data_IF_098873187149
#
_entry.id   IF_098873187149
#
_cell.length_a   1.000
_cell.length_b   1.000
_cell.length_c   1.000
_cell.angle_alpha   90.00
_cell.angle_beta   90.00
_cell.angle_gamma   90.00
#
_symmetry.space_group_name_H-M   'P 1'
#
loop_
_entity.id
_entity.type
_entity.pdbx_description
1 polymer ?
#
# COMPACT_ATOMS: atom_id res chain seq x y z
N UNK A 1 -14.01 5.91 10.73
CA UNK A 1 -14.22 4.67 11.46
C UNK A 1 -13.58 3.33 10.28
N UNK A 2 -12.46 3.75 9.49
CA UNK A 2 -12.26 2.70 8.26
C UNK A 2 -11.43 1.33 8.41
N UNK A 3 -10.59 1.69 9.05
CA UNK A 3 -9.57 0.50 9.43
C UNK A 3 -10.20 -0.64 10.51
N UNK A 4 -11.23 0.11 11.01
CA UNK A 4 -12.13 -0.63 12.02
C UNK A 4 -12.95 -1.68 11.22
N UNK A 5 -13.67 -1.53 10.13
CA UNK A 5 -14.54 -2.17 9.49
C UNK A 5 -13.77 -3.12 8.37
N UNK A 6 -12.64 -3.04 7.51
CA UNK A 6 -11.55 -3.44 6.82
C UNK A 6 -10.22 -4.28 7.22
N UNK A 7 -10.46 -3.59 8.67
CA UNK A 7 -9.08 -4.72 9.30
C UNK A 7 -7.70 -4.81 8.25
N UNK A 8 -7.68 -4.06 7.58
CA UNK A 8 -6.48 -4.02 6.65
C UNK A 8 -6.04 -2.35 6.12
N UNK A 9 -5.07 -1.79 6.04
CA UNK A 9 -4.49 -1.15 5.72
C UNK A 9 -3.38 -0.71 4.61
N UNK A 10 -3.41 -0.56 3.33
CA UNK A 10 -2.21 -0.14 2.71
C UNK A 10 -2.43 1.54 2.28
N UNK A 11 -1.55 1.86 2.39
CA UNK A 11 -1.02 3.69 2.24
C UNK A 11 -0.42 3.85 1.21
N UNK A 12 -0.96 4.48 0.04
CA UNK A 12 -0.07 4.64 -1.50
C UNK A 12 0.56 5.87 -1.51
N UNK A 13 1.65 6.34 -1.63
CA UNK A 13 2.27 7.50 -2.10
C UNK A 13 2.88 7.92 -3.30
N UNK A 14 3.10 8.75 -4.42
CA UNK A 14 3.69 8.98 -5.04
C UNK A 14 5.63 9.33 -4.83
N UNK A 15 5.73 9.82 -3.27
CA UNK A 15 7.02 9.86 -3.43
C UNK A 15 7.92 8.62 -3.01
N UNK A 16 9.05 9.29 -2.44
CA UNK A 16 9.76 7.88 -2.56
C UNK A 16 9.53 7.08 -1.10
N UNK A 17 9.78 6.21 -0.48
CA UNK A 17 9.56 5.79 0.83
C UNK A 17 10.34 6.21 1.90
N UNK A 18 9.53 6.28 3.48
CA UNK A 18 9.95 7.14 4.22
C UNK A 18 9.66 8.29 4.27
N UNK A 19 9.13 8.94 3.43
CA UNK A 19 7.86 10.55 3.51
C UNK A 19 6.80 10.52 4.27
N UNK A 20 5.89 10.85 3.54
CA UNK A 20 4.59 11.06 4.08
C UNK A 20 4.00 9.36 4.25
N UNK A 21 4.13 8.88 4.27
CA UNK A 21 3.73 7.07 3.92
C UNK A 21 3.52 6.61 5.51
N UNK A 22 5.23 7.19 5.69
CA UNK A 22 6.15 6.38 6.63
C UNK A 22 5.04 7.47 8.45
N UNK A 23 4.98 8.70 8.38
CA UNK A 23 4.51 9.55 9.03
C UNK A 23 2.62 9.07 9.07
N UNK A 24 2.34 8.99 8.40
CA UNK A 24 0.87 8.27 8.35
C UNK A 24 0.42 6.69 8.92
N UNK A 25 1.71 5.66 8.62
CA UNK A 25 1.58 4.90 9.66
C UNK A 25 1.83 4.79 10.81
N UNK A 26 2.59 5.34 11.38
CA UNK A 26 3.18 6.10 12.82
C UNK A 26 1.79 6.87 13.56
N UNK A 27 1.29 7.92 12.86
CA UNK A 27 -0.50 7.97 13.25
C UNK A 27 -1.41 7.47 13.62
N UNK A 28 -1.70 5.94 12.08
CA UNK A 28 -2.21 5.09 12.25
C UNK A 28 -2.20 4.01 13.14
N UNK A 29 -1.08 3.52 12.70
CA UNK A 29 -0.72 2.21 13.80
C UNK A 29 -0.66 2.57 15.45
N UNK A 30 0.59 3.61 15.67
CA UNK A 30 1.26 3.61 16.90
C UNK A 30 -0.30 4.48 17.62
N UNK A 31 -0.11 6.04 17.58
CA UNK A 31 -1.00 6.95 18.12
C UNK A 31 -2.55 6.94 18.18
N UNK A 32 -2.95 6.83 16.99
CA UNK A 32 -4.44 5.96 17.07
C UNK A 32 -4.94 4.64 17.90
N UNK A 33 -3.43 3.96 17.92
CA UNK A 33 -3.70 2.34 18.46
C UNK A 33 -4.42 1.48 17.02
N UNK A 34 -4.22 2.16 15.92
CA UNK A 34 -4.93 1.04 14.99
C UNK A 34 -4.41 -0.65 15.07
N UNK A 35 -3.35 -1.00 15.37
CA UNK A 35 -2.75 -1.79 15.39
C UNK A 35 -3.73 -3.26 15.65
N UNK A 36 -4.97 -2.49 17.30
CA UNK A 36 -5.87 -3.58 17.52
C UNK A 36 -7.42 -4.12 16.54
N UNK A 37 -7.15 -3.53 15.66
CA UNK A 37 -8.13 -3.33 14.94
C UNK A 37 -7.42 -4.57 13.35
N UNK A 38 -6.01 -4.84 13.20
CA UNK A 38 -5.27 -5.24 12.18
C UNK A 38 -5.36 -6.86 11.92
N UNK A 39 -5.88 -7.33 10.94
CA UNK A 39 -5.69 -8.68 10.70
C UNK A 39 -4.35 -9.09 9.92
N UNK A 40 -4.01 -8.15 8.89
CA UNK A 40 -2.93 -8.35 8.37
C UNK A 40 -1.56 -7.45 8.23
N UNK A 41 -0.51 -7.47 8.33
CA UNK A 41 0.53 -6.59 8.27
C UNK A 41 -0.14 -5.53 7.21
N UNK A 42 0.57 -3.77 8.12
CA UNK A 42 -0.09 -2.87 7.43
C UNK A 42 1.07 -2.46 6.33
N UNK A 43 0.88 -2.35 4.83
CA UNK A 43 1.47 -2.04 4.04
C UNK A 43 2.04 -0.56 3.32
N UNK A 44 2.84 -0.50 2.80
CA UNK A 44 2.77 1.01 1.79
C UNK A 44 3.31 0.60 0.68
N UNK A 45 2.85 1.10 -0.28
CA UNK A 45 3.70 1.59 -2.02
C UNK A 45 3.38 2.69 -2.32
N UNK A 46 4.66 3.19 -2.15
CA UNK A 46 5.55 3.94 -3.03
C UNK A 46 5.98 3.87 -3.65
N UNK A 47 6.69 5.42 -4.20
CA UNK A 47 7.38 5.24 -5.69
C UNK A 47 9.24 4.59 -5.10
N UNK A 48 9.33 4.10 -6.33
CA UNK A 48 10.90 3.65 -6.30
C UNK A 48 11.68 4.82 -5.79
N UNK A 49 12.94 3.92 -4.90
CA UNK A 49 13.54 5.05 -4.73
C UNK A 49 15.13 5.28 -5.37
N UNK A 50 14.91 6.18 -6.13
CA UNK A 50 15.91 6.10 -7.91
C UNK A 50 15.09 7.72 -8.26
N UNK A 51 16.10 8.58 -8.86
CA UNK A 51 15.70 9.41 -10.03
C UNK A 51 14.84 9.62 -10.70
N UNK A 52 13.71 9.83 -10.97
CA UNK A 52 12.72 9.64 -12.17
C UNK A 52 13.83 10.03 -13.38
N UNK A 53 13.33 8.96 -14.59
CA UNK A 53 13.90 9.15 -16.03
C UNK A 53 13.06 11.01 -16.37
N UNK A 54 14.28 11.04 -17.22
CA UNK A 54 12.93 12.47 -18.38
C UNK A 54 11.87 12.42 -18.61
N UNK A 55 10.84 13.10 -18.87
CA UNK A 55 9.63 12.84 -19.69
C UNK A 55 8.39 11.95 -18.68
N UNK A 56 7.78 11.35 -19.34
CA UNK A 56 6.24 10.82 -18.96
C UNK A 56 6.54 9.27 -18.97
N UNK A 57 7.71 9.21 -19.33
CA UNK A 57 7.98 7.60 -18.77
C UNK A 57 8.79 7.47 -17.86
N UNK A 58 9.36 8.57 -16.93
CA UNK A 58 9.73 8.35 -15.74
C UNK A 58 8.99 8.17 -14.08
N UNK A 59 7.80 8.89 -15.02
CA UNK A 59 6.60 8.61 -13.94
C UNK A 59 6.25 7.18 -13.86
N UNK A 60 5.34 6.72 -15.09
CA UNK A 60 5.06 5.29 -15.24
C UNK A 60 6.15 4.22 -14.50
N UNK A 61 7.39 3.94 -14.62
CA UNK A 61 8.43 3.81 -14.17
C UNK A 61 8.92 3.86 -12.68
N UNK A 62 8.69 4.79 -11.99
CA UNK A 62 9.01 4.98 -10.33
C UNK A 62 7.58 5.66 -9.85
N UNK A 63 6.65 5.91 -9.94
CA UNK A 63 5.57 6.04 -9.29
C UNK A 63 5.01 4.85 -9.49
N UNK A 64 3.68 4.15 -8.24
CA UNK A 64 2.67 3.28 -8.15
C UNK A 64 1.80 3.86 -9.27
N UNK A 65 0.99 2.93 -10.17
CA UNK A 65 0.12 3.01 -10.97
C UNK A 65 -0.73 1.90 -10.93
N UNK A 66 -2.30 2.04 -11.55
CA UNK A 66 -3.18 1.59 -10.98
C UNK A 66 -3.06 0.11 -10.91
N UNK A 67 -2.23 -0.48 -12.29
CA UNK A 67 -1.72 -1.95 -11.96
C UNK A 67 -1.30 -2.34 -10.96
N UNK A 68 -0.19 -1.26 -10.28
CA UNK A 68 0.60 -1.83 -9.29
C UNK A 68 -0.23 -1.89 -7.68
N UNK A 69 -1.54 -0.56 -7.44
CA UNK A 69 -2.21 -0.67 -6.36
C UNK A 69 -3.40 -2.03 -6.75
N UNK A 70 -3.57 -2.26 -8.01
CA UNK A 70 -4.74 -3.68 -7.94
C UNK A 70 -3.89 -4.82 -7.42
N UNK A 71 -2.68 -5.17 -7.80
CA UNK A 71 -2.25 -6.15 -7.92
C UNK A 71 -1.72 -6.21 -6.27
N UNK A 72 -1.72 -4.84 -5.90
CA UNK A 72 -0.62 -4.97 -4.21
C UNK A 72 -2.01 -5.21 -3.40
N UNK A 73 -3.55 -4.64 -3.75
CA UNK A 73 -4.68 -4.81 -2.73
C UNK A 73 -4.81 -6.09 -3.29
N UNK A 74 -5.40 -7.35 -4.29
CA UNK A 74 -5.56 -8.64 -4.63
C UNK A 74 -4.45 -9.05 -4.12
N UNK A 75 -3.40 -9.02 -3.68
CA UNK A 75 -2.23 -9.96 -2.92
C UNK A 75 -2.64 -9.93 -1.26
N UNK A 76 -3.14 -8.35 -1.27
CA UNK A 76 -3.52 -8.51 0.31
C UNK A 76 -5.25 -9.46 0.61
N UNK A 77 -6.01 -9.25 -0.34
CA UNK A 77 -7.34 -10.22 -0.59
C UNK A 77 -7.10 -11.66 -0.56
N UNK A 78 -5.77 -12.11 -1.48
CA UNK A 78 -5.30 -13.34 -1.53
C UNK A 78 -4.74 -13.97 -0.37
N UNK A 79 -4.32 -13.36 0.41
CA UNK A 79 -3.62 -13.45 1.95
C UNK A 79 -4.70 -14.41 2.71
N UNK A 80 -6.15 -13.32 2.84
CA UNK A 80 -7.23 -13.37 3.43
C UNK A 80 -8.04 -14.86 3.02
N UNK A 81 -8.54 -14.81 1.87
CA UNK A 81 -9.04 -15.87 1.18
C UNK A 81 -8.66 -15.88 -0.21
N UNK A 82 -7.65 -17.30 -0.64
CA UNK A 82 -7.27 -18.12 -1.47
C UNK A 82 -8.08 -17.92 -2.65
N UNK A 83 -9.53 -18.89 -1.98
CA UNK A 83 -10.42 -19.05 -2.70
C UNK A 83 -11.14 -18.26 -3.36
N UNK A 84 -11.69 -17.11 -3.04
CA UNK A 84 -12.19 -16.19 -3.35
C UNK A 84 -11.55 -15.33 -4.44
N UNK A 85 -10.58 -15.22 -4.42
CA UNK A 85 -8.94 -13.96 -4.91
C UNK A 85 -8.30 -14.83 -5.65
N UNK A 86 -8.16 -16.31 -6.33
CA UNK A 86 -7.40 -16.82 -6.44
C UNK A 86 -5.74 -16.44 -7.45
N UNK A 87 -4.63 -16.71 -7.46
CA UNK A 87 -3.66 -15.92 -7.53
C UNK A 87 -3.87 -15.43 -9.14
N UNK A 88 -3.30 -14.55 -9.50
CA UNK A 88 -3.15 -13.94 -10.42
C UNK A 88 -1.71 -14.40 -11.92
N UNK A 89 -2.03 -14.54 -12.85
CA UNK A 89 -1.51 -15.46 -13.91
C UNK A 89 -0.45 -14.59 -14.30
#
# INVERSE_FOLDING_TARGET
>A
KSLQKTNRLLIIDEDVPGGCSAYLMQEIVEKQGGYQYLDSAPQTLTAKAHRPAYATDGDYFSKPNAEDIFEKVYAIMHEVNPNSYPALR
#
